data_IF_135767275813
#
_entry.id   IF_135767275813
#
_cell.length_a   1.000
_cell.length_b   1.000
_cell.length_c   1.000
_cell.angle_alpha   90.00
_cell.angle_beta   90.00
_cell.angle_gamma   90.00
#
_symmetry.space_group_name_H-M   'P 1'
#
loop_
_entity.id
_entity.type
_entity.pdbx_description
1 polymer ?
#
# COMPACT_ATOMS: atom_id res chain seq x y z
N UNK A 1 48.36 -28.86 -17.53
CA UNK A 1 47.55 -29.70 -16.35
C UNK A 1 46.73 -28.07 -16.15
N UNK A 2 46.07 -28.04 -16.91
CA UNK A 2 44.53 -26.82 -16.66
C UNK A 2 44.03 -26.69 -15.30
N UNK A 3 43.89 -25.90 -15.10
CA UNK A 3 43.26 -25.46 -13.51
C UNK A 3 41.72 -25.20 -13.98
N UNK A 4 40.85 -26.24 -13.77
CA UNK A 4 39.16 -26.01 -14.07
C UNK A 4 38.78 -24.86 -13.11
N UNK A 5 37.72 -23.35 -13.72
CA UNK A 5 37.79 -22.81 -13.06
C UNK A 5 36.60 -23.19 -11.30
N UNK A 6 36.83 -21.90 -11.06
CA UNK A 6 36.19 -21.93 -9.55
C UNK A 6 34.99 -21.72 -9.51
N UNK A 7 34.14 -21.59 -10.71
CA UNK A 7 32.60 -21.48 -11.44
C UNK A 7 31.56 -22.58 -10.20
N UNK A 8 32.46 -23.99 -10.25
CA UNK A 8 31.61 -25.05 -9.63
C UNK A 8 31.57 -24.73 -8.66
N UNK A 9 32.27 -24.08 -7.30
CA UNK A 9 32.31 -24.04 -6.15
C UNK A 9 31.01 -22.92 -6.09
N UNK A 10 31.11 -21.54 -6.79
CA UNK A 10 30.13 -20.66 -6.32
C UNK A 10 28.76 -20.97 -7.00
N UNK A 11 28.89 -21.38 -8.08
CA UNK A 11 27.50 -22.73 -8.00
C UNK A 11 26.82 -22.91 -6.96
N UNK A 12 27.56 -24.09 -6.55
CA UNK A 12 26.97 -24.75 -5.72
C UNK A 12 26.64 -24.50 -4.44
N UNK A 13 27.35 -23.03 -4.21
CA UNK A 13 27.01 -22.08 -2.85
C UNK A 13 25.69 -21.32 -3.04
N UNK A 14 25.28 -20.88 -4.46
CA UNK A 14 24.75 -20.10 -4.68
C UNK A 14 23.43 -21.21 -4.78
N UNK A 15 23.23 -22.54 -5.42
CA UNK A 15 22.19 -23.18 -5.46
C UNK A 15 21.62 -23.72 -3.79
N UNK A 16 22.47 -24.16 -2.99
CA UNK A 16 22.23 -24.37 -1.52
C UNK A 16 21.70 -23.09 -1.10
N UNK A 17 22.06 -21.75 -1.25
CA UNK A 17 21.24 -20.69 -0.34
C UNK A 17 20.09 -20.68 -1.20
N UNK A 18 19.82 -20.65 -2.58
CA UNK A 18 18.83 -20.35 -3.30
C UNK A 18 17.82 -21.68 -3.02
N UNK A 19 17.92 -23.02 -2.69
CA UNK A 19 17.02 -24.16 -2.17
C UNK A 19 16.87 -24.21 -0.70
N UNK A 20 17.64 -23.08 0.12
CA UNK A 20 16.99 -23.02 1.92
C UNK A 20 16.56 -21.68 2.09
N UNK A 21 15.21 -22.22 2.15
CA UNK A 21 13.77 -21.02 2.60
C UNK A 21 14.70 -19.83 3.83
N UNK A 22 15.90 -20.22 4.71
CA UNK A 22 16.35 -20.25 5.73
C UNK A 22 17.48 -18.90 5.68
N UNK A 23 18.18 -19.40 4.12
CA UNK A 23 19.13 -18.52 3.35
C UNK A 23 18.73 -17.43 2.74
N UNK A 24 17.36 -18.11 2.35
CA UNK A 24 17.09 -17.09 1.46
C UNK A 24 16.81 -15.88 2.01
N UNK A 25 16.18 -15.98 3.15
CA UNK A 25 15.54 -15.04 4.40
C UNK A 25 16.76 -14.42 4.62
N UNK A 26 17.86 -15.07 5.23
CA UNK A 26 19.03 -14.45 5.70
C UNK A 26 19.57 -13.30 4.37
N UNK A 27 20.31 -13.79 3.26
CA UNK A 27 20.53 -13.07 2.21
C UNK A 27 19.52 -11.80 2.02
N UNK A 28 17.94 -12.56 1.96
CA UNK A 28 17.13 -10.83 1.61
C UNK A 28 17.26 -9.94 2.69
N UNK A 29 17.38 -10.25 3.72
CA UNK A 29 17.58 -9.18 4.33
C UNK A 29 18.85 -8.54 5.11
N UNK A 30 20.40 -9.47 4.49
CA UNK A 30 21.11 -8.19 4.04
C UNK A 30 21.19 -7.16 2.36
N UNK A 31 20.24 -7.83 1.60
CA UNK A 31 20.05 -7.02 -0.17
C UNK A 31 19.06 -6.21 0.85
N UNK A 32 17.86 -6.01 1.47
CA UNK A 32 16.95 -4.88 2.07
C UNK A 32 17.52 -4.10 2.86
N UNK A 33 18.64 -4.92 3.64
CA UNK A 33 19.08 -4.04 4.51
C UNK A 33 20.44 -2.73 4.23
N UNK A 34 21.20 -3.17 2.91
CA UNK A 34 21.71 -2.49 1.63
C UNK A 34 21.14 -1.79 1.18
N UNK A 35 19.86 -2.27 0.39
CA UNK A 35 19.08 -1.16 -0.32
C UNK A 35 18.74 0.02 -0.22
N UNK A 36 18.13 -0.49 1.61
CA UNK A 36 17.45 0.62 2.22
C UNK A 36 18.55 1.83 2.62
N UNK A 37 19.09 1.77 2.36
CA UNK A 37 20.81 2.96 2.82
C UNK A 37 20.70 3.17 1.12
N UNK A 38 20.34 2.83 0.28
CA UNK A 38 20.44 3.24 -1.22
C UNK A 38 19.67 4.13 -1.79
N UNK A 39 17.95 3.79 -1.17
CA UNK A 39 16.41 4.54 -1.30
C UNK A 39 16.79 6.03 -1.41
N UNK A 40 16.47 6.19 -3.05
CA UNK A 40 16.14 7.64 -3.14
C UNK A 40 15.04 7.90 -3.88
N UNK A 41 14.32 8.88 -3.25
CA UNK A 41 12.80 9.02 -3.73
C UNK A 41 12.86 10.58 -4.65
N UNK A 42 12.37 10.52 -5.68
CA UNK A 42 12.71 12.25 -6.14
C UNK A 42 10.77 12.70 -6.55
N UNK A 43 10.62 13.81 -6.49
CA UNK A 43 9.37 14.27 -6.65
C UNK A 43 9.69 15.51 -7.79
N UNK A 44 8.93 15.04 -8.74
CA UNK A 44 8.78 16.10 -9.60
C UNK A 44 7.22 15.89 -10.12
N UNK A 45 6.89 17.39 -10.45
CA UNK A 45 5.02 17.74 -11.10
C UNK A 45 3.95 16.64 -9.76
N UNK A 46 4.32 16.40 -8.68
CA UNK A 46 3.49 15.90 -7.73
C UNK A 46 3.66 14.12 -8.04
N UNK A 47 4.85 13.87 -8.42
CA UNK A 47 5.21 12.35 -8.92
C UNK A 47 5.94 12.03 -8.36
N UNK A 48 6.03 11.06 -6.81
CA UNK A 48 6.93 10.63 -6.25
C UNK A 48 7.58 9.08 -6.73
N UNK A 49 8.72 9.25 -7.40
CA UNK A 49 9.40 8.46 -7.78
C UNK A 49 10.35 7.26 -7.09
N UNK A 50 10.51 6.24 -6.78
CA UNK A 50 10.91 5.85 -5.75
C UNK A 50 12.02 4.67 -6.22
N UNK A 51 13.19 4.28 -6.11
CA UNK A 51 14.32 3.76 -7.02
C UNK A 51 14.56 2.35 -6.55
N UNK A 52 13.18 1.93 -6.39
CA UNK A 52 12.54 0.35 -5.95
C UNK A 52 12.76 -0.49 -7.35
N UNK A 53 13.22 -1.12 -7.56
CA UNK A 53 12.45 -2.27 -8.76
C UNK A 53 10.76 -2.41 -8.47
N UNK A 54 10.38 -2.63 -9.40
CA UNK A 54 9.02 -3.09 -9.82
C UNK A 54 8.81 -4.24 -9.81
N UNK A 55 8.59 -5.53 -8.40
CA UNK A 55 8.79 -6.45 -8.09
C UNK A 55 7.73 -7.09 -7.08
N UNK A 56 7.11 -7.86 -6.98
CA UNK A 56 5.96 -8.52 -5.82
C UNK A 56 6.89 -8.11 -4.26
N UNK A 57 7.91 -8.41 -4.28
CA UNK A 57 8.75 -8.67 -2.61
C UNK A 57 9.26 -7.33 -2.38
N UNK A 58 9.14 -6.08 -3.25
CA UNK A 58 9.39 -4.66 -2.86
C UNK A 58 8.38 -4.42 -2.98
N UNK A 59 7.12 -4.43 -2.80
CA UNK A 59 6.06 -3.72 -2.51
C UNK A 59 5.91 -2.67 -1.18
N UNK A 60 6.09 -4.00 -0.33
CA UNK A 60 6.01 -2.98 1.39
C UNK A 60 6.91 -1.87 1.44
N UNK A 61 8.80 -1.73 1.14
CA UNK A 61 9.30 -1.29 1.14
C UNK A 61 9.10 -0.41 0.02
N UNK A 62 8.45 -0.32 -0.90
CA UNK A 62 8.24 0.93 -1.71
C UNK A 62 7.09 1.34 -1.31
N UNK A 63 5.87 0.86 -0.68
CA UNK A 63 5.46 2.05 -0.08
C UNK A 63 5.70 2.55 1.65
N UNK A 64 6.37 2.25 2.26
CA UNK A 64 7.32 2.53 3.24
C UNK A 64 8.09 4.19 2.57
N UNK A 65 9.46 3.64 2.08
CA UNK A 65 9.97 4.83 1.30
C UNK A 65 8.98 6.00 0.75
N UNK A 66 7.72 5.71 0.02
CA UNK A 66 7.28 6.88 -0.20
C UNK A 66 6.07 7.34 0.73
N UNK A 67 5.70 6.60 1.98
CA UNK A 67 5.17 6.76 3.05
C UNK A 67 6.77 8.12 3.81
N UNK A 68 7.49 7.41 3.96
CA UNK A 68 8.59 8.09 4.72
C UNK A 68 9.20 9.54 3.98
N UNK A 69 8.88 9.69 2.65
CA UNK A 69 9.47 10.59 2.03
C UNK A 69 8.36 11.65 2.31
N UNK A 70 6.95 11.36 1.71
CA UNK A 70 5.80 12.18 2.41
C UNK A 70 5.96 13.21 3.94
N UNK A 71 5.88 11.97 4.79
CA UNK A 71 6.17 12.68 6.31
C UNK A 71 7.27 13.17 6.46
N UNK A 72 8.53 13.11 5.67
CA UNK A 72 9.55 14.17 5.78
C UNK A 72 9.64 15.52 5.00
N UNK A 73 8.67 15.60 4.05
CA UNK A 73 8.93 16.50 3.06
C UNK A 73 7.14 17.34 3.27
N UNK A 74 6.60 16.77 3.29
CA UNK A 74 4.92 17.64 3.34
C UNK A 74 4.16 17.56 5.01
N UNK A 75 3.53 18.74 4.78
CA UNK A 75 2.65 18.90 5.99
C UNK A 75 1.66 18.12 5.63
N UNK A 76 0.94 17.67 6.80
CA UNK A 76 -1.00 17.34 5.98
C UNK A 76 -1.11 17.01 8.03
N UNK A 77 -2.78 16.95 7.64
CA UNK A 77 -3.67 16.52 8.80
C UNK A 77 -3.61 14.95 8.29
N UNK A 78 -4.18 14.25 7.35
CA UNK A 78 -4.21 12.77 6.99
C UNK A 78 -3.02 12.55 5.73
N UNK A 79 -2.72 11.55 5.76
CA UNK A 79 -1.87 10.81 4.99
C UNK A 79 -3.00 9.52 4.20
N UNK A 80 -3.25 9.55 2.67
CA UNK A 80 -4.15 8.77 2.21
C UNK A 80 -3.00 7.76 1.47
N UNK A 81 -2.45 6.29 1.58
CA UNK A 81 -2.78 5.70 0.73
C UNK A 81 -3.48 4.72 0.04
N UNK A 82 -3.61 5.13 -1.51
CA UNK A 82 -4.80 4.23 -2.38
C UNK A 82 -4.16 3.77 -3.55
N UNK A 83 -4.60 3.28 -4.10
CA UNK A 83 -4.10 1.92 -5.10
C UNK A 83 -4.94 2.95 -6.58
N UNK A 84 -4.68 2.62 -7.20
CA UNK A 84 -5.31 3.25 -8.79
C UNK A 84 -6.52 2.36 -9.26
N UNK A 85 -6.85 1.34 -8.38
CA UNK A 85 -8.75 1.05 -8.50
C UNK A 85 -9.27 1.34 -7.42
N UNK A 86 -9.07 2.69 -6.72
CA UNK A 86 -9.96 3.10 -5.34
C UNK A 86 -10.22 4.18 -5.86
N UNK A 87 -11.71 4.96 -6.01
CA UNK A 87 -11.83 6.18 -6.17
C UNK A 87 -12.21 6.54 -4.39
N UNK A 88 -11.44 7.96 -3.94
CA UNK A 88 -11.62 8.35 -2.94
C UNK A 88 -12.34 9.57 -3.09
N UNK A 89 -13.58 9.79 -2.42
CA UNK A 89 -14.48 10.81 -2.06
C UNK A 89 -14.18 11.07 -1.21
N UNK A 90 -12.99 12.22 -1.43
CA UNK A 90 -12.89 13.75 -0.39
C UNK A 90 -13.14 14.08 0.62
N UNK A 91 -14.59 14.32 0.22
CA UNK A 91 -15.64 15.13 1.25
C UNK A 91 -16.68 14.08 2.11
N UNK A 92 -17.41 12.74 1.45
CA UNK A 92 -17.40 11.85 2.48
C UNK A 92 -16.45 10.99 3.25
N UNK A 93 -14.92 11.54 2.90
CA UNK A 93 -13.83 11.02 3.84
C UNK A 93 -13.79 11.92 5.26
N UNK A 94 -13.46 13.27 4.66
CA UNK A 94 -13.86 14.34 5.71
C UNK A 94 -14.58 14.39 6.88
N UNK A 95 -15.97 13.80 6.27
CA UNK A 95 -16.97 13.93 7.12
C UNK A 95 -16.68 13.23 7.73
N UNK A 96 -16.54 11.74 7.76
CA UNK A 96 -16.21 10.75 8.49
C UNK A 96 -15.15 11.06 9.40
N UNK A 97 -14.24 11.27 8.97
CA UNK A 97 -12.79 11.95 9.68
C UNK A 97 -12.87 12.97 10.62
N UNK A 98 -13.70 13.79 10.73
CA UNK A 98 -14.42 14.82 10.96
C UNK A 98 -14.77 14.23 12.49
N UNK A 99 -15.37 13.30 12.60
CA UNK A 99 -15.92 12.80 13.58
C UNK A 99 -15.35 11.92 14.96
N UNK A 100 -14.08 11.80 14.37
CA UNK A 100 -12.88 10.66 14.89
C UNK A 100 -12.27 11.65 15.59
N UNK A 101 -12.42 11.23 16.63
CA UNK A 101 -11.23 11.89 18.25
C UNK A 101 -10.19 11.25 18.75
N UNK A 102 -9.26 10.68 17.81
CA UNK A 102 -8.04 9.38 18.20
C UNK A 102 -7.00 9.86 18.24
N UNK A 103 -5.94 9.76 19.46
CA UNK A 103 -4.44 10.19 19.33
C UNK A 103 -3.81 9.62 17.77
N UNK A 104 -3.73 8.17 17.79
CA UNK A 104 -3.95 7.13 16.36
C UNK A 104 -4.92 7.19 15.49
N UNK A 105 -4.64 7.47 14.03
CA UNK A 105 -5.55 7.04 13.05
C UNK A 105 -5.01 6.24 12.30
N UNK A 106 -5.53 4.65 12.01
CA UNK A 106 -5.48 3.62 11.13
C UNK A 106 -6.70 3.57 10.51
N UNK A 107 -7.03 3.89 9.59
CA UNK A 107 -8.49 3.62 9.35
C UNK A 107 -8.91 3.53 7.23
N UNK A 108 -9.85 3.06 7.66
CA UNK A 108 -10.26 2.61 5.81
C UNK A 108 -11.17 1.02 5.78
N UNK A 109 -11.08 0.60 4.26
CA UNK A 109 -12.20 -0.43 4.76
C UNK A 109 -11.42 -1.79 5.17
N UNK A 110 -11.64 -2.35 5.98
CA UNK A 110 -11.18 -3.50 6.26
C UNK A 110 -11.42 -5.16 5.66
N UNK A 111 -9.96 -5.21 5.39
CA UNK A 111 -9.70 -6.26 4.64
C UNK A 111 -10.33 -7.34 5.26
N UNK A 112 -11.22 -8.60 4.43
CA UNK A 112 -11.81 -9.76 4.92
C UNK A 112 -11.27 -10.46 5.62
N UNK A 113 -12.28 -10.56 6.77
CA UNK A 113 -11.62 -11.88 7.64
C UNK A 113 -10.04 -11.88 8.43
N UNK A 114 -9.46 -10.09 8.34
CA UNK A 114 -8.13 -10.00 9.04
C UNK A 114 -8.72 -8.53 9.51
N UNK A 115 -6.98 -8.41 9.95
CA UNK A 115 -6.99 -7.39 11.28
C UNK A 115 -6.48 -6.41 10.77
N UNK A 116 -6.45 -6.36 9.80
CA UNK A 116 -5.71 -4.68 8.98
C UNK A 116 -6.83 -4.38 7.72
N UNK A 117 -6.38 -3.46 7.42
CA UNK A 117 -7.07 -2.11 6.36
C UNK A 117 -6.25 -2.56 5.26
N UNK A 118 -7.38 -2.64 4.54
CA UNK A 118 -7.14 -3.03 2.74
C UNK A 118 -6.17 -2.49 2.53
N UNK A 119 -4.91 -2.61 1.77
CA UNK A 119 -4.24 -2.01 0.84
C UNK A 119 -4.83 -0.94 -0.14
N UNK A 120 -6.25 -0.96 -0.62
CA UNK A 120 -6.99 -0.17 -1.78
C UNK A 120 -7.63 1.41 -0.84
N UNK A 121 -7.19 1.47 0.24
CA UNK A 121 -7.69 2.55 0.93
C UNK A 121 -7.33 2.71 2.34
N UNK A 122 -5.95 3.44 3.07
CA UNK A 122 -5.68 3.42 4.02
C UNK A 122 -5.02 4.88 4.32
N UNK A 123 -5.50 5.30 5.46
CA UNK A 123 -6.27 6.61 5.89
C UNK A 123 -4.84 6.74 7.49
N UNK A 124 -4.00 7.42 7.55
CA UNK A 124 -3.20 7.94 8.51
C UNK A 124 -3.12 9.28 9.04
N UNK A 125 -3.20 9.44 10.40
CA UNK A 125 -2.49 10.70 10.74
C UNK A 125 -1.22 10.73 11.29
N UNK A 126 -0.60 11.90 11.12
CA UNK A 126 1.03 12.20 11.58
C UNK A 126 1.18 11.25 12.17
N UNK A 127 1.11 10.97 14.03
CA UNK A 127 1.29 10.43 14.36
C UNK A 127 1.19 8.75 14.62
N UNK A 128 0.35 7.95 13.57
CA UNK A 128 0.59 7.02 12.98
C UNK A 128 1.32 6.64 12.02
N UNK A 129 1.77 7.42 11.53
CA UNK A 129 3.00 7.38 10.66
C UNK A 129 3.91 7.73 10.86
N UNK A 130 4.32 8.49 11.98
CA UNK A 130 5.26 8.59 12.85
C UNK A 130 5.30 6.92 13.52
N UNK A 131 4.86 6.56 14.22
CA UNK A 131 4.74 5.40 14.95
C UNK A 131 4.60 3.81 14.02
N UNK A 132 4.34 4.09 12.59
CA UNK A 132 4.81 2.67 11.92
C UNK A 132 6.14 3.27 11.21
N UNK A 133 6.98 4.06 10.89
CA UNK A 133 8.25 4.08 10.15
C UNK A 133 9.07 3.90 11.71
N UNK A 134 8.89 4.38 13.54
CA UNK A 134 9.47 3.62 14.26
C UNK A 134 9.28 1.96 14.39
N UNK A 135 8.41 1.37 13.78
CA UNK A 135 8.40 0.07 14.07
C UNK A 135 8.47 -0.78 13.03
N UNK A 136 9.28 0.11 11.73
CA UNK A 136 9.56 -0.94 10.59
C UNK A 136 10.70 -1.81 11.17
N UNK A 137 10.37 -2.97 10.65
CA UNK A 137 10.90 -4.44 11.23
C UNK A 137 11.37 -5.25 9.53
N UNK A 138 11.97 -5.57 9.42
CA UNK A 138 12.62 -6.48 7.95
C UNK A 138 11.56 -7.86 7.73
N UNK A 139 11.34 -8.12 8.86
CA UNK A 139 10.60 -9.49 9.07
C UNK A 139 9.22 -9.36 8.45
N UNK A 140 8.64 -7.96 8.31
CA UNK A 140 7.41 -7.36 7.54
C UNK A 140 7.51 -7.21 6.14
N UNK A 141 8.73 -6.94 5.41
CA UNK A 141 8.91 -6.73 4.21
C UNK A 141 8.63 -7.64 3.39
N UNK A 142 8.85 -8.93 3.54
CA UNK A 142 8.10 -10.41 2.86
C UNK A 142 6.78 -10.11 2.58
N UNK A 143 5.74 -9.61 3.26
CA UNK A 143 4.15 -9.20 3.60
C UNK A 143 3.68 -8.45 1.94
N UNK A 144 2.62 -8.80 1.90
CA UNK A 144 1.44 -7.05 1.41
C UNK A 144 1.65 -6.35 1.89
N UNK A 145 2.20 -5.03 1.36
CA UNK A 145 2.14 -3.67 2.16
C UNK A 145 1.56 -3.34 3.33
N UNK A 146 -0.14 -3.70 2.74
CA UNK A 146 -1.34 -4.09 4.01
C UNK A 146 -1.40 -4.88 4.97
N UNK A 147 -1.14 -5.77 5.14
CA UNK A 147 -0.67 -6.86 6.16
C UNK A 147 0.53 -6.56 6.61
N UNK A 148 1.77 -5.79 6.29
CA UNK A 148 2.72 -5.19 6.88
C UNK A 148 2.65 -4.37 7.51
N UNK A 149 1.76 -3.24 7.79
CA UNK A 149 1.41 -2.01 7.83
C UNK A 149 0.72 -2.87 8.82
N UNK A 150 -0.71 -3.00 8.79
CA UNK A 150 -1.17 -3.62 9.98
C UNK A 150 -0.35 -4.24 11.42
N UNK A 151 0.54 -4.74 10.73
CA UNK A 151 0.96 -5.86 11.89
C UNK A 151 2.03 -4.86 12.54
N UNK A 152 2.83 -4.56 11.97
CA UNK A 152 3.63 -2.84 12.52
C UNK A 152 2.85 -1.99 13.32
N UNK A 153 1.62 -1.78 13.25
CA UNK A 153 0.98 -0.88 14.15
C UNK A 153 0.68 -1.72 15.37
N UNK A 154 0.20 -2.44 14.80
CA UNK A 154 -0.57 -3.62 16.02
C UNK A 154 0.56 -3.99 17.03
N UNK A 155 1.82 -3.81 17.06
CA UNK A 155 2.88 -4.04 18.03
C UNK A 155 2.86 -2.97 18.89
N UNK A 156 2.30 -1.74 18.25
CA UNK A 156 2.10 -0.57 19.46
C UNK A 156 0.40 -0.35 19.81
N UNK A 157 -0.02 -1.04 19.68
CA UNK A 157 -1.63 -1.59 20.46
C UNK A 157 -2.22 -0.66 19.72
N UNK A 158 -2.13 -0.36 17.48
CA UNK A 158 -2.72 0.39 17.15
C UNK A 158 -3.50 -0.22 16.43
N UNK A 159 -4.88 -0.39 16.64
CA UNK A 159 -5.72 -0.96 16.03
C UNK A 159 -6.55 -0.41 14.77
N UNK A 160 -7.22 -1.02 13.71
CA UNK A 160 -8.03 -1.01 12.47
C UNK A 160 -8.82 -0.47 13.01
N UNK A 161 -9.36 0.76 12.37
CA UNK A 161 -10.57 1.19 12.37
C UNK A 161 -11.41 1.26 11.39
N UNK A 162 -12.35 0.62 10.91
CA UNK A 162 -13.55 0.09 9.84
C UNK A 162 -14.09 1.74 9.09
N UNK A 163 -14.23 1.93 7.91
CA UNK A 163 -14.60 3.10 7.31
C UNK A 163 -15.48 1.98 6.06
N UNK A 164 -16.86 2.30 6.16
CA UNK A 164 -17.69 2.23 4.78
C UNK A 164 -16.82 2.08 3.49
N UNK A 165 -17.20 1.49 2.52
CA UNK A 165 -16.91 1.37 1.20
C UNK A 165 -17.94 1.01 0.42
N UNK A 166 -17.83 1.01 -1.12
CA UNK A 166 -18.66 0.15 -2.23
C UNK A 166 -17.54 -0.42 -2.85
N UNK A 167 -17.90 -1.30 -3.11
CA UNK A 167 -17.31 -1.76 -4.76
C UNK A 167 -18.62 -1.91 -5.88
N UNK A 168 -17.80 -1.66 -6.77
CA UNK A 168 -18.14 -1.60 -8.20
C UNK A 168 -17.52 -2.14 -9.42
N UNK A 169 -17.78 -3.09 -9.26
CA UNK A 169 -17.31 -4.52 -10.78
C UNK A 169 -17.70 -4.24 -11.75
N UNK A 170 -18.90 -3.44 -12.76
CA UNK A 170 -19.44 -3.36 -13.46
C UNK A 170 -20.25 -2.08 -14.05
N UNK A 171 -19.94 -1.43 -15.50
CA UNK A 171 -20.48 -0.54 -16.23
C UNK A 171 -22.33 -0.45 -15.39
N UNK A 172 -22.68 -1.86 -15.20
CA UNK A 172 -24.47 -1.76 -14.86
C UNK A 172 -24.34 -1.76 -13.92
N UNK A 173 -23.20 -2.39 -12.79
CA UNK A 173 -23.92 -1.85 -11.25
C UNK A 173 -23.90 -0.27 -11.05
N UNK A 174 -22.90 0.46 -11.78
CA UNK A 174 -22.42 1.79 -11.47
C UNK A 174 -24.15 2.77 -12.45
N UNK A 175 -24.40 2.52 -13.01
CA UNK A 175 -25.49 2.99 -13.70
C UNK A 175 -26.81 2.62 -12.79
N UNK A 176 -26.62 1.73 -11.77
CA UNK A 176 -27.62 1.42 -11.32
C UNK A 176 -27.44 2.09 -9.89
N UNK A 177 -26.50 2.71 -9.80
CA UNK A 177 -26.66 3.85 -8.51
C UNK A 177 -26.90 5.13 -8.61
N UNK A 178 -27.17 6.11 -7.39
CA UNK A 178 -27.61 7.17 -7.51
C UNK A 178 -26.44 7.87 -6.86
N UNK A 179 -26.67 9.39 -7.25
CA UNK A 179 -25.77 10.41 -6.95
C UNK A 179 -25.36 10.39 -5.22
N UNK A 180 -26.33 9.89 -4.42
CA UNK A 180 -26.78 10.17 -2.94
C UNK A 180 -26.09 8.59 -2.43
N UNK A 181 -26.59 7.87 -3.51
CA UNK A 181 -25.65 6.33 -2.76
C UNK A 181 -23.97 6.37 -3.28
N UNK A 182 -23.48 7.15 -4.01
CA UNK A 182 -22.36 7.22 -4.22
C UNK A 182 -21.36 8.23 -3.24
N UNK A 183 -21.88 9.37 -3.28
CA UNK A 183 -22.13 10.29 -1.88
C UNK A 183 -21.57 9.63 -0.48
N UNK A 184 -22.22 8.74 0.11
CA UNK A 184 -22.03 8.36 0.99
C UNK A 184 -21.07 7.45 1.30
N UNK A 185 -20.02 6.62 0.79
CA UNK A 185 -18.99 6.19 0.80
C UNK A 185 -17.97 6.83 0.40
N UNK A 186 -16.61 6.90 1.65
CA UNK A 186 -15.56 7.24 1.21
C UNK A 186 -14.48 6.77 0.39
N UNK A 187 -14.71 5.48 0.32
CA UNK A 187 -14.16 4.67 -0.62
C UNK A 187 -15.03 3.85 -1.86
N UNK A 188 -14.47 3.86 -2.82
CA UNK A 188 -15.44 3.01 -3.78
C UNK A 188 -14.71 2.41 -4.27
N UNK A 189 -14.59 0.93 -4.24
CA UNK A 189 -13.28 0.20 -4.68
C UNK A 189 -14.01 -0.11 -6.41
N UNK A 190 -13.05 0.13 -7.61
CA UNK A 190 -13.29 -0.25 -8.72
C UNK A 190 -12.42 -1.27 -9.24
N UNK A 191 -13.08 -2.61 -9.59
CA UNK A 191 -12.48 -3.92 -10.07
C UNK A 191 -13.02 -4.25 -11.29
N UNK A 192 -12.64 -3.54 -12.52
CA UNK A 192 -13.95 -3.68 -13.23
C UNK A 192 -12.75 -4.24 -15.22
N UNK A 193 -13.65 -5.29 -15.66
CA UNK A 193 -13.01 -5.94 -16.80
C UNK A 193 -13.97 -5.85 -17.77
N UNK A 194 -13.80 -5.05 -18.99
CA UNK A 194 -14.79 -5.32 -20.24
C UNK A 194 -13.75 -5.82 -21.30
N UNK A 195 -14.22 -6.88 -21.88
CA UNK A 195 -13.30 -8.16 -23.27
C UNK A 195 -11.85 -8.54 -22.81
N UNK A 196 -11.96 -8.62 -21.26
CA UNK A 196 -10.39 -8.76 -20.87
C UNK A 196 -9.86 -7.68 -20.65
N UNK A 197 -10.23 -6.05 -21.15
CA UNK A 197 -9.24 -5.12 -20.40
C UNK A 197 -10.04 -4.65 -19.42
N UNK A 198 -8.81 -3.92 -18.24
CA UNK A 198 -9.27 -3.14 -17.27
C UNK A 198 -9.86 -1.97 -17.85
N UNK A 199 -10.96 -1.71 -17.29
CA UNK A 199 -11.85 0.15 -17.78
C UNK A 199 -12.43 0.64 -15.95
N UNK A 200 -11.43 -0.16 -14.92
CA UNK A 200 -11.21 1.29 -14.07
C UNK A 200 -11.48 2.82 -14.01
N UNK A 201 -10.44 3.20 -14.59
CA UNK A 201 -10.47 4.30 -15.34
C UNK A 201 -11.81 4.70 -15.48
N UNK A 202 -12.42 4.38 -16.79
CA UNK A 202 -13.72 4.72 -16.84
C UNK A 202 -14.83 4.61 -15.75
N UNK A 203 -14.66 3.68 -15.29
CA UNK A 203 -15.63 4.08 -14.08
C UNK A 203 -15.33 5.18 -13.16
N UNK A 204 -13.95 4.83 -12.59
CA UNK A 204 -13.95 6.14 -11.98
C UNK A 204 -14.14 7.69 -12.67
N UNK A 205 -13.89 8.14 -13.66
CA UNK A 205 -14.46 8.78 -14.59
C UNK A 205 -15.73 9.00 -14.13
N UNK A 206 -16.72 8.75 -14.60
CA UNK A 206 -18.05 8.77 -14.54
C UNK A 206 -18.81 8.38 -13.20
N UNK A 207 -18.07 7.85 -12.47
CA UNK A 207 -18.12 8.56 -10.68
C UNK A 207 -17.98 9.91 -10.43
N UNK A 208 -16.50 10.46 -10.71
CA UNK A 208 -16.61 11.37 -10.37
C UNK A 208 -17.32 12.94 -11.20
N UNK A 209 -17.83 12.36 -12.02
CA UNK A 209 -18.93 13.47 -12.90
C UNK A 209 -20.19 13.09 -12.07
N UNK A 210 -20.34 11.93 -12.02
CA UNK A 210 -22.31 11.64 -11.21
C UNK A 210 -21.81 12.56 -9.75
N UNK A 211 -20.79 12.51 -9.04
CA UNK A 211 -20.51 13.59 -7.73
C UNK A 211 -20.12 14.76 -8.03
N UNK A 212 -20.18 14.89 -9.28
CA UNK A 212 -19.82 16.96 -10.07
C UNK A 212 -18.99 17.24 -9.02
N UNK A 213 -18.02 16.53 -8.40
CA UNK A 213 -16.71 17.01 -7.75
C UNK A 213 -15.45 17.59 -9.34
#
# INVERSE_FOLDING_TARGET
MGKKPKSNLINAIYNRIFNSRYLQKVWRYFQIRSDSKSIKCKEDAGIIQVNIPETWPNITLKTLAAIRYVHSHHTYDFLIRANASCYVNLNALKNHLESVNGKFVYAGPKAISKDFISGWGIVFNDKTVETLLNNEDTEYLELFDDEAIGRMLKVSGIEPMPIPYLEISTLKELNEKTREELAAFPFIRVKASENGMRIDDVLMCKIHEILGV
#
